data_IF_898670450364
#
_entry.id   IF_898670450364
#
_cell.length_a   1.000
_cell.length_b   1.000
_cell.length_c   1.000
_cell.angle_alpha   90.00
_cell.angle_beta   90.00
_cell.angle_gamma   90.00
#
_symmetry.space_group_name_H-M   'P 1'
#
loop_
_entity.id
_entity.type
_entity.pdbx_description
1 polymer ?
#
# COMPACT_ATOMS: atom_id res chain seq x y z
N UNK A 1 -29.71 18.41 -12.01
CA UNK A 1 -29.88 16.94 -11.14
C UNK A 1 -28.45 16.36 -11.93
N UNK A 2 -27.51 16.33 -11.30
CA UNK A 2 -26.51 15.45 -12.41
C UNK A 2 -26.90 13.55 -11.92
N UNK A 3 -26.56 12.93 -12.84
CA UNK A 3 -26.73 11.42 -13.17
C UNK A 3 -25.57 10.86 -11.97
N UNK A 4 -25.62 10.09 -11.36
CA UNK A 4 -24.80 9.58 -10.27
C UNK A 4 -23.59 9.07 -11.24
N UNK A 5 -22.57 8.67 -11.20
CA UNK A 5 -21.46 8.04 -11.84
C UNK A 5 -21.89 6.56 -11.65
N UNK A 6 -20.84 6.33 -13.39
CA UNK A 6 -21.90 4.44 -12.88
C UNK A 6 -20.31 3.93 -11.79
N UNK A 7 -20.66 2.91 -11.54
CA UNK A 7 -19.64 2.40 -10.24
C UNK A 7 -19.66 3.41 -8.74
N UNK A 8 -20.82 3.94 -8.71
CA UNK A 8 -20.99 4.70 -7.30
C UNK A 8 -21.11 3.66 -6.17
N UNK A 9 -22.21 2.55 -6.47
CA UNK A 9 -22.58 1.45 -5.84
C UNK A 9 -21.37 0.53 -4.88
N UNK A 10 -20.68 0.37 -6.34
CA UNK A 10 -19.33 -0.93 -6.51
C UNK A 10 -18.28 0.02 -5.64
N UNK A 11 -18.09 1.09 -6.02
CA UNK A 11 -17.51 1.85 -4.77
C UNK A 11 -17.09 1.75 -3.58
N UNK A 12 -18.40 2.28 -3.12
CA UNK A 12 -19.09 2.14 -1.29
C UNK A 12 -18.60 0.33 -0.89
N UNK A 13 -18.99 -0.50 -1.64
CA UNK A 13 -19.28 -1.87 -1.23
C UNK A 13 -17.54 -2.12 -1.25
N UNK A 14 -16.97 -1.72 -1.94
CA UNK A 14 -15.80 -2.06 -1.72
C UNK A 14 -14.63 -1.19 -0.51
N UNK A 15 -15.37 -0.18 -0.70
CA UNK A 15 -14.35 0.50 0.90
C UNK A 15 -14.88 0.07 1.90
N UNK A 16 -16.08 0.05 2.11
CA UNK A 16 -16.61 -0.40 3.37
C UNK A 16 -16.73 -1.85 3.32
N UNK A 17 -16.28 -2.74 2.70
CA UNK A 17 -16.09 -3.79 3.06
C UNK A 17 -14.46 -4.17 3.18
N UNK A 18 -13.90 -3.78 2.13
CA UNK A 18 -12.19 -3.23 2.63
C UNK A 18 -12.08 -3.17 4.29
N UNK A 19 -12.94 -1.64 4.70
CA UNK A 19 -12.17 -0.82 5.76
C UNK A 19 -12.78 -2.31 6.87
N UNK A 20 -14.01 -2.71 7.21
CA UNK A 20 -14.55 -3.69 7.85
C UNK A 20 -13.76 -4.76 7.93
N UNK A 21 -13.03 -5.27 7.19
CA UNK A 21 -12.21 -6.58 6.99
C UNK A 21 -10.67 -6.46 7.85
N UNK A 22 -10.03 -5.11 7.41
CA UNK A 22 -9.21 -4.69 7.84
C UNK A 22 -9.04 -4.53 9.43
N UNK A 23 -10.17 -3.41 9.56
CA UNK A 23 -10.46 -3.36 11.12
C UNK A 23 -10.94 -4.31 12.22
N UNK A 24 -11.68 -5.51 11.34
CA UNK A 24 -11.87 -6.86 12.14
C UNK A 24 -10.58 -7.49 12.15
N UNK A 25 -9.98 -8.23 11.43
CA UNK A 25 -8.40 -8.23 11.29
C UNK A 25 -7.63 -7.65 12.42
N UNK A 26 -7.14 -6.47 12.20
CA UNK A 26 -6.43 -6.03 13.61
C UNK A 26 -7.36 -5.91 14.85
N UNK A 27 -8.62 -6.00 15.16
CA UNK A 27 -9.25 -6.50 16.68
C UNK A 27 -9.09 -7.51 16.85
N UNK A 28 -9.04 -8.29 15.82
CA UNK A 28 -9.21 -10.23 16.01
C UNK A 28 -7.46 -10.60 17.06
N UNK A 29 -6.50 -9.42 16.06
CA UNK A 29 -4.98 -9.16 16.25
C UNK A 29 -4.82 -9.21 18.06
N UNK A 30 -5.85 -8.48 18.59
CA UNK A 30 -5.44 -7.82 20.29
C UNK A 30 -6.49 -9.03 20.69
N UNK A 31 -6.81 -9.63 20.31
CA UNK A 31 -7.45 -10.57 21.29
C UNK A 31 -6.76 -12.39 21.15
N UNK A 32 -5.56 -12.39 20.54
CA UNK A 32 -4.61 -13.82 20.50
C UNK A 32 -3.55 -13.20 21.89
N UNK A 33 -3.16 -14.40 22.11
CA UNK A 33 -2.09 -14.18 23.48
C UNK A 33 -0.84 -14.08 22.68
N UNK A 34 -0.76 -13.74 21.50
CA UNK A 34 0.75 -13.04 20.53
C UNK A 34 0.48 -11.40 21.31
N UNK A 35 -0.60 -10.92 21.16
CA UNK A 35 -0.98 -9.60 22.22
C UNK A 35 -0.39 -8.99 22.79
N UNK A 36 -0.48 -10.23 24.15
CA UNK A 36 0.72 -9.51 25.39
C UNK A 36 2.08 -9.67 24.87
N UNK A 37 2.56 -10.39 24.28
CA UNK A 37 4.19 -10.55 24.22
C UNK A 37 4.29 -9.42 23.20
N UNK A 38 3.49 -8.50 22.20
CA UNK A 38 3.17 -7.47 21.18
C UNK A 38 3.67 -6.29 21.59
N UNK A 39 2.82 -6.48 23.09
CA UNK A 39 2.12 -4.98 23.72
C UNK A 39 3.29 -5.19 24.42
N UNK A 40 4.53 -5.96 25.08
CA UNK A 40 5.68 -5.83 25.94
C UNK A 40 6.43 -5.17 25.33
N UNK A 41 7.03 -5.43 23.18
CA UNK A 41 7.99 -4.86 23.21
C UNK A 41 8.04 -3.18 23.15
N UNK A 42 8.80 -2.73 23.19
CA UNK A 42 9.16 -1.11 22.88
C UNK A 42 8.89 -0.58 21.50
N UNK A 43 7.59 -0.08 21.93
CA UNK A 43 6.55 0.52 20.41
C UNK A 43 5.34 -0.56 20.31
N UNK A 44 5.00 -1.59 21.06
CA UNK A 44 4.45 -2.39 21.13
C UNK A 44 3.81 -2.83 19.44
N UNK A 45 2.16 -2.62 18.83
CA UNK A 45 1.93 -2.46 17.75
C UNK A 45 2.38 -1.96 16.54
N UNK A 46 2.80 -0.91 16.94
CA UNK A 46 3.04 0.40 15.92
C UNK A 46 4.76 -0.41 15.68
N UNK A 47 5.53 -0.94 16.74
CA UNK A 47 7.00 -1.24 15.74
C UNK A 47 6.97 -2.15 14.61
N UNK A 48 5.45 -2.57 13.96
CA UNK A 48 5.59 -3.47 12.67
C UNK A 48 5.01 -2.79 11.90
N UNK A 49 5.81 -3.16 10.16
CA UNK A 49 5.74 -2.05 9.43
C UNK A 49 3.87 -2.14 8.63
N UNK A 50 3.97 -3.70 8.74
CA UNK A 50 2.57 -4.57 8.85
C UNK A 50 1.21 -3.56 9.37
N UNK A 51 1.05 -3.26 10.23
CA UNK A 51 0.07 -2.62 11.48
C UNK A 51 0.36 -0.91 11.02
N UNK A 52 1.61 -0.58 10.82
CA UNK A 52 1.20 0.81 10.42
C UNK A 52 0.77 1.09 8.42
N UNK A 53 1.40 0.40 7.77
CA UNK A 53 0.60 0.12 6.39
C UNK A 53 -0.77 -0.36 6.53
N UNK A 54 -1.25 -0.82 7.69
CA UNK A 54 -3.07 -1.30 7.87
C UNK A 54 -3.41 0.09 8.02
N UNK A 55 -3.13 0.81 8.96
CA UNK A 55 -3.52 2.14 9.35
C UNK A 55 -3.81 3.05 8.43
N UNK A 56 -2.51 3.35 7.75
CA UNK A 56 -2.39 4.06 6.52
C UNK A 56 -3.53 4.07 5.15
N UNK A 57 -3.56 2.66 5.25
CA UNK A 57 -4.41 2.37 4.12
C UNK A 57 -6.31 2.00 4.84
N UNK A 58 -6.39 1.70 5.91
CA UNK A 58 -7.58 1.69 6.75
C UNK A 58 -8.16 3.08 6.52
N UNK A 59 -7.29 4.31 6.94
CA UNK A 59 -7.80 5.76 6.67
C UNK A 59 -7.48 6.09 4.98
N UNK A 60 -7.04 6.11 4.30
CA UNK A 60 -7.24 6.26 2.81
C UNK A 60 -8.20 5.71 2.18
N UNK A 61 -8.99 4.41 2.45
CA UNK A 61 -10.22 4.02 2.54
C UNK A 61 -11.42 4.24 3.13
N UNK A 62 -11.21 4.79 4.20
CA UNK A 62 -12.18 5.35 5.01
C UNK A 62 -12.57 6.90 4.57
N UNK A 63 -11.71 7.48 3.88
CA UNK A 63 -11.20 8.80 2.97
C UNK A 63 -12.49 8.67 1.63
N UNK A 64 -12.04 7.58 0.91
CA UNK A 64 -12.48 7.27 -0.05
C UNK A 64 -14.19 7.41 0.12
N UNK A 65 -14.23 6.13 1.22
CA UNK A 65 -16.05 6.07 1.17
C UNK A 65 -16.51 7.21 1.69
N UNK A 66 -16.14 8.25 2.45
CA UNK A 66 -16.53 9.03 3.06
C UNK A 66 -16.66 10.18 1.25
N UNK A 67 -15.69 10.15 0.64
CA UNK A 67 -15.57 10.81 -0.51
C UNK A 67 -16.96 10.48 -1.61
N UNK A 68 -16.67 9.31 -1.28
CA UNK A 68 -18.27 8.23 -2.60
C UNK A 68 -19.80 8.58 -1.73
N UNK A 69 -19.86 9.06 -0.37
CA UNK A 69 -20.59 9.20 0.25
C UNK A 69 -21.62 10.84 0.29
N UNK A 70 -20.42 11.35 0.20
CA UNK A 70 -20.32 13.09 -0.03
C UNK A 70 -19.54 13.72 -0.93
N UNK A 71 -19.83 13.25 -2.45
CA UNK A 71 -19.16 14.12 -3.43
C UNK A 71 -19.03 15.59 -3.63
N UNK A 72 -19.80 16.30 -2.89
CA UNK A 72 -19.22 17.66 -2.83
C UNK A 72 -18.20 18.10 -1.73
N UNK A 73 -17.75 17.30 -1.23
CA UNK A 73 -16.42 17.34 -0.08
C UNK A 73 -15.40 17.25 -0.83
N UNK A 74 -15.20 18.25 -1.69
CA UNK A 74 -13.40 18.88 -2.60
C UNK A 74 -12.15 18.22 -1.61
N UNK A 75 -11.98 18.87 -0.47
CA UNK A 75 -11.25 19.19 0.01
C UNK A 75 -10.50 17.74 0.55
N UNK A 76 -10.91 16.87 0.63
CA UNK A 76 -11.00 15.55 0.62
C UNK A 76 -9.85 15.05 -0.37
N UNK A 77 -9.68 15.18 -1.60
CA UNK A 77 -9.16 14.63 -2.89
C UNK A 77 -7.76 15.05 -2.58
N UNK A 78 -7.00 15.48 -2.54
CA UNK A 78 -5.62 16.19 -2.36
C UNK A 78 -4.85 15.20 -0.91
N UNK A 79 -6.10 15.05 0.05
CA UNK A 79 -4.97 13.91 1.17
C UNK A 79 -5.30 13.03 0.83
N UNK A 80 -6.32 12.03 0.08
CA UNK A 80 -6.63 10.64 -0.58
C UNK A 80 -5.34 10.70 -1.36
N UNK A 81 -4.89 11.47 -2.18
CA UNK A 81 -4.35 11.34 -2.93
C UNK A 81 -2.83 11.33 -2.49
N UNK A 82 -2.39 11.76 -1.47
CA UNK A 82 -1.01 11.70 -0.53
C UNK A 82 -1.23 10.46 -0.10
N UNK A 83 -2.18 10.03 0.62
CA UNK A 83 -2.13 8.65 1.42
C UNK A 83 -2.00 7.84 0.24
N UNK A 84 -2.83 7.57 -0.94
CA UNK A 84 -2.32 6.43 -1.73
C UNK A 84 -1.34 6.57 -2.50
N UNK A 85 -0.81 7.47 -2.45
CA UNK A 85 0.75 7.41 -2.86
C UNK A 85 1.78 6.94 -1.96
N UNK A 86 1.43 6.80 -0.51
CA UNK A 86 2.16 6.00 0.24
C UNK A 86 1.61 4.78 0.59
N UNK A 87 0.38 4.44 1.10
CA UNK A 87 -0.16 3.53 1.78
C UNK A 87 0.03 2.56 0.16
N UNK A 88 0.23 2.34 -1.32
CA UNK A 88 -0.03 2.09 -1.99
C UNK A 88 1.37 0.64 -2.34
N UNK A 89 2.51 1.80 -2.45
CA UNK A 89 4.13 0.80 -2.50
C UNK A 89 4.14 0.17 -1.04
N UNK A 90 3.69 0.46 -0.07
CA UNK A 90 4.12 0.58 1.22
C UNK A 90 2.96 -1.36 1.38
N UNK A 91 1.82 -0.91 0.91
CA UNK A 91 0.94 -2.28 1.14
C UNK A 91 1.19 -3.70 -0.02
N UNK A 92 1.80 -3.32 -1.24
CA UNK A 92 2.12 -3.67 -1.95
C UNK A 92 3.67 -4.55 -1.51
N UNK A 93 4.23 -3.76 -1.04
CA UNK A 93 5.85 -4.65 -0.45
C UNK A 93 5.18 -5.43 1.06
N UNK A 94 4.32 -4.86 1.54
CA UNK A 94 4.12 -5.99 2.76
C UNK A 94 3.84 -7.19 2.17
N UNK A 95 2.61 -7.62 1.27
CA UNK A 95 2.11 -8.47 0.75
C UNK A 95 3.09 -9.18 -0.08
N UNK A 96 4.26 -8.27 -0.92
CA UNK A 96 4.94 -9.05 -1.60
C UNK A 96 5.82 -10.11 -0.22
N UNK A 97 6.38 -9.63 0.23
CA UNK A 97 7.25 -10.15 1.23
C UNK A 97 6.64 -11.11 1.99
N UNK A 98 5.45 -10.54 2.40
CA UNK A 98 4.88 -11.82 3.30
C UNK A 98 4.53 -13.76 2.85
N UNK A 99 3.85 -12.98 1.75
CA UNK A 99 3.24 -14.20 0.42
C UNK A 99 4.55 -15.53 0.82
N UNK A 100 5.55 -14.97 -0.21
CA UNK A 100 7.19 -15.69 -0.42
C UNK A 100 7.04 -16.60 1.04
N UNK A 101 7.49 -15.36 2.26
CA UNK A 101 7.93 -16.17 3.21
C UNK A 101 6.85 -17.30 4.31
N UNK A 102 6.33 -16.63 3.63
CA UNK A 102 5.07 -17.98 4.37
C UNK A 102 5.01 -18.93 3.28
N UNK A 103 5.39 -18.93 2.20
CA UNK A 103 5.90 -20.26 1.55
C UNK A 103 7.26 -20.94 1.05
N UNK A 104 7.95 -20.41 1.56
CA UNK A 104 9.28 -20.52 1.38
C UNK A 104 10.23 -20.69 2.70
N UNK A 105 9.72 -19.77 3.72
CA UNK A 105 10.68 -19.99 4.87
C UNK A 105 10.04 -19.81 6.30
N UNK A 106 8.58 -20.55 6.40
CA UNK A 106 7.60 -20.37 7.59
C UNK A 106 7.99 -20.32 8.42
N UNK A 107 9.65 -21.06 9.01
CA UNK A 107 10.50 -20.90 10.06
C UNK A 107 11.05 -19.73 10.33
N UNK A 108 11.16 -18.90 9.55
CA UNK A 108 11.28 -17.38 9.73
C UNK A 108 10.42 -16.54 10.96
N UNK A 109 9.09 -16.60 10.13
CA UNK A 109 7.65 -16.10 10.55
C UNK A 109 7.20 -16.76 12.22
N UNK A 110 7.31 -17.86 12.23
CA UNK A 110 6.78 -18.98 13.20
C UNK A 110 7.52 -19.04 14.37
N UNK A 111 7.85 -18.24 15.41
CA UNK A 111 8.43 -18.20 16.42
C UNK A 111 8.05 -19.92 17.45
N UNK A 112 9.45 -20.70 17.16
CA UNK A 112 9.04 -21.69 18.02
C UNK A 112 8.56 -21.44 20.13
N UNK A 113 7.32 -21.50 20.14
CA UNK A 113 7.68 -21.25 21.51
C UNK A 113 8.64 -21.38 22.20
N UNK A 114 9.61 -20.21 23.40
CA UNK A 114 10.55 -20.31 24.17
C UNK A 114 9.86 -21.26 25.03
N UNK A 115 9.36 -22.22 25.43
CA UNK A 115 9.89 -23.23 26.52
C UNK A 115 10.94 -23.93 26.37
N UNK A 116 11.30 -24.20 27.14
CA UNK A 116 12.83 -25.60 27.76
C UNK A 116 12.66 -26.44 26.45
N UNK A 117 13.93 -26.86 26.05
CA UNK A 117 14.04 -27.99 25.11
C UNK A 117 13.61 -28.99 26.01
N UNK A 118 12.57 -29.21 26.77
CA UNK A 118 12.56 -30.35 27.26
C UNK A 118 12.77 -31.83 26.34
N UNK A 119 13.35 -32.32 27.13
CA UNK A 119 14.25 -33.41 26.38
C UNK A 119 12.82 -34.83 26.19
N UNK A 120 11.63 -34.47 25.99
CA UNK A 120 10.86 -35.40 25.92
C UNK A 120 10.27 -35.22 24.34
N UNK A 121 10.37 -36.67 23.75
CA UNK A 121 10.07 -36.28 22.17
C UNK A 121 8.40 -36.40 21.84
N UNK A 122 7.30 -35.70 22.80
CA UNK A 122 5.96 -35.98 22.69
C UNK A 122 5.48 -34.80 23.01
N UNK A 123 6.28 -33.54 23.51
CA UNK A 123 5.64 -32.54 23.53
C UNK A 123 4.89 -31.50 22.09
N UNK A 124 4.24 -31.43 21.70
CA UNK A 124 3.62 -30.75 20.45
C UNK A 124 3.61 -29.31 20.42
N UNK A 125 5.15 -28.72 20.47
CA UNK A 125 5.15 -27.07 20.74
C UNK A 125 4.16 -26.16 19.76
N UNK A 126 3.56 -25.39 20.28
CA UNK A 126 2.06 -24.99 19.83
C UNK A 126 2.43 -23.72 18.54
N UNK A 127 2.92 -24.29 17.62
CA UNK A 127 3.30 -23.38 16.44
C UNK A 127 2.04 -22.37 16.60
N UNK A 128 2.73 -20.94 16.85
CA UNK A 128 1.34 -19.94 16.91
C UNK A 128 1.30 -19.25 15.57
N UNK A 129 0.28 -20.23 14.91
CA UNK A 129 -0.32 -19.38 13.76
C UNK A 129 -1.73 -18.53 13.75
N UNK A 130 -1.11 -17.71 13.31
CA UNK A 130 -2.12 -17.18 12.85
C UNK A 130 -3.74 -17.42 12.35
N UNK A 131 -4.74 -17.24 12.68
CA UNK A 131 -5.67 -18.38 11.44
C UNK A 131 -5.47 -16.93 10.11
N UNK A 132 -5.24 -18.02 8.76
CA UNK A 132 -5.71 -17.56 7.74
C UNK A 132 -6.53 -16.32 6.95
N UNK A 133 -7.68 -16.07 7.81
CA UNK A 133 -8.95 -15.31 7.73
C UNK A 133 -8.18 -13.59 7.98
N UNK A 134 -7.54 -13.79 8.96
CA UNK A 134 -7.05 -13.04 10.06
C UNK A 134 -5.55 -12.35 9.25
N UNK A 135 -4.47 -13.59 8.98
CA UNK A 135 -3.55 -12.97 7.54
C UNK A 135 -3.68 -12.49 6.53
N UNK A 136 -5.01 -12.90 5.87
CA UNK A 136 -5.16 -12.45 4.42
C UNK A 136 -6.24 -11.14 4.25
N UNK A 137 -6.67 -10.38 5.97
CA UNK A 137 -7.41 -9.10 6.10
C UNK A 137 -5.94 -8.20 6.66
N UNK A 138 -5.07 -8.57 7.20
CA UNK A 138 -3.67 -7.88 7.08
C UNK A 138 -2.35 -7.44 6.41
N UNK A 139 -2.55 -8.44 5.02
CA UNK A 139 -1.40 -8.42 4.21
C UNK A 139 -2.09 -8.58 2.95
N UNK A 140 -3.41 -9.25 2.58
CA UNK A 140 -3.94 -9.32 1.06
C UNK A 140 -4.86 -8.07 1.46
N UNK A 141 -5.71 -7.72 2.00
CA UNK A 141 -6.85 -6.80 1.96
C UNK A 141 -6.31 -5.17 1.77
N UNK A 142 -5.59 -5.04 2.29
CA UNK A 142 -4.98 -3.49 2.14
C UNK A 142 -4.44 -3.63 0.43
N UNK A 143 -3.32 -4.46 -0.06
CA UNK A 143 -2.61 -3.96 -0.56
C UNK A 143 -3.55 -4.35 -2.20
N UNK A 144 -4.52 -5.50 -2.18
CA UNK A 144 -5.41 -5.68 -3.32
C UNK A 144 -6.88 -4.36 -2.97
N UNK A 145 -6.98 -3.66 -1.72
CA UNK A 145 -7.93 -2.88 -2.04
C UNK A 145 -7.30 -1.38 -2.64
N UNK A 146 -6.02 -0.86 -2.16
CA UNK A 146 -5.65 -0.04 -2.71
C UNK A 146 -5.22 0.14 -4.36
N UNK A 147 -4.95 -1.70 -4.72
CA UNK A 147 -4.28 -1.76 -6.19
C UNK A 147 -5.58 -1.61 -7.02
N UNK A 148 -7.15 -2.32 -6.36
CA UNK A 148 -7.97 -1.71 -7.39
C UNK A 148 -8.64 -0.20 -7.26
N UNK A 149 -8.55 0.17 -5.89
CA UNK A 149 -8.63 1.62 -6.26
C UNK A 149 -8.30 2.62 -7.16
N UNK A 150 -7.23 2.45 -7.12
CA UNK A 150 -5.90 2.55 -8.38
C UNK A 150 -6.13 2.80 -9.76
N UNK A 151 -6.56 1.42 -9.98
CA UNK A 151 -6.78 0.80 -11.28
C UNK A 151 -8.28 0.82 -12.02
N UNK A 152 -9.40 1.05 -10.96
CA UNK A 152 -10.69 0.74 -11.32
C UNK A 152 -11.50 2.68 -11.16
N UNK A 153 -10.77 3.03 -10.17
CA UNK A 153 -11.13 4.48 -9.73
C UNK A 153 -10.41 5.94 -10.29
N UNK A 154 -9.44 5.68 -10.02
CA UNK A 154 -8.15 6.89 -9.97
C UNK A 154 -8.77 7.20 -11.56
N UNK A 155 -8.95 8.66 -12.06
CA UNK A 155 -9.02 8.80 -13.21
C UNK A 155 -7.57 9.38 -13.83
N UNK A 156 -7.50 8.90 -14.63
CA UNK A 156 -5.83 8.79 -15.41
C UNK A 156 -6.19 10.11 -16.14
N UNK A 157 -4.99 10.76 -16.37
CA UNK A 157 -5.00 12.08 -16.74
C UNK A 157 -5.35 12.20 -18.11
N UNK A 158 -6.22 13.07 -18.33
CA UNK A 158 -6.73 13.00 -19.93
C UNK A 158 -5.79 13.79 -20.69
N UNK A 159 -5.82 12.85 -22.06
CA UNK A 159 -4.15 13.45 -23.03
C UNK A 159 -4.27 14.87 -23.41
N UNK A 160 -4.95 15.44 -23.39
CA UNK A 160 -5.57 17.25 -22.94
C UNK A 160 -4.86 17.44 -21.68
N UNK A 161 -4.85 17.86 -20.98
CA UNK A 161 -4.10 18.41 -19.77
C UNK A 161 -2.66 18.18 -19.97
N UNK A 162 -2.37 16.80 -20.57
CA UNK A 162 -0.77 17.18 -20.73
C UNK A 162 -0.06 17.49 -21.74
N UNK A 163 -1.43 17.73 -23.01
CA UNK A 163 -1.40 18.71 -24.14
C UNK A 163 -1.03 19.92 -24.29
N UNK A 164 -2.00 20.95 -23.12
CA UNK A 164 -2.25 22.46 -22.68
C UNK A 164 -1.50 22.70 -22.05
N UNK A 165 -0.25 21.83 -21.38
CA UNK A 165 1.01 22.11 -20.68
C UNK A 165 2.35 22.30 -21.98
N UNK A 166 2.10 21.08 -22.95
CA UNK A 166 3.04 20.96 -23.67
C UNK A 166 3.23 22.16 -24.71
N UNK A 167 1.18 22.90 -25.42
CA UNK A 167 1.16 23.46 -26.13
C UNK A 167 2.10 24.98 -25.37
N UNK A 168 1.24 25.18 -24.02
CA UNK A 168 2.05 26.52 -23.28
C UNK A 168 3.39 26.49 -23.58
N UNK A 169 4.24 25.43 -23.59
CA UNK A 169 5.63 25.17 -23.50
C UNK A 169 6.26 25.61 -24.96
N UNK A 170 5.35 25.72 -25.65
CA UNK A 170 5.85 25.63 -27.47
C UNK A 170 6.55 27.03 -27.82
N UNK A 171 6.21 28.37 -27.41
CA UNK A 171 6.52 29.70 -27.47
C UNK A 171 6.97 30.10 -26.01
N UNK A 172 7.87 31.02 -26.38
CA UNK A 172 8.66 31.80 -24.98
C UNK A 172 9.50 31.07 -23.89
N UNK A 173 10.66 30.70 -24.31
CA UNK A 173 11.90 30.18 -23.28
C UNK A 173 12.44 31.66 -22.56
N UNK A 174 11.78 32.61 -21.93
CA UNK A 174 12.86 33.31 -21.38
C UNK A 174 12.94 33.14 -20.05
N UNK A 175 14.51 32.50 -19.88
CA UNK A 175 15.29 32.54 -18.67
C UNK A 175 15.19 33.83 -18.26
N UNK A 176 14.54 33.76 -16.68
CA UNK A 176 14.90 34.38 -15.55
C UNK A 176 13.17 34.92 -14.83
N UNK A 177 12.66 33.80 -14.22
CA UNK A 177 12.34 33.80 -12.82
C UNK A 177 11.92 32.38 -12.18
N UNK A 178 13.07 32.37 -11.33
CA UNK A 178 12.21 31.64 -10.04
C UNK A 178 10.86 31.57 -9.34
N UNK A 179 10.01 31.91 -9.83
CA UNK A 179 8.79 32.40 -9.75
C UNK A 179 8.04 30.91 -9.36
N UNK A 180 8.13 31.00 -7.75
CA UNK A 180 7.21 30.25 -6.98
C UNK A 180 6.17 29.36 -7.49
N UNK A 181 5.88 28.97 -8.85
CA UNK A 181 4.41 28.64 -9.23
C UNK A 181 4.09 27.62 -8.34
N UNK A 182 3.63 27.50 -7.73
CA UNK A 182 2.69 26.43 -6.51
C UNK A 182 2.40 25.39 -7.51
N UNK A 183 2.47 24.43 -8.20
CA UNK A 183 1.67 23.71 -9.45
C UNK A 183 1.61 22.60 -8.53
N UNK A 184 -0.09 22.86 -8.26
CA UNK A 184 -0.78 21.83 -7.63
C UNK A 184 -0.42 20.02 -8.18
N UNK A 185 0.86 19.79 -9.05
CA UNK A 185 1.25 18.67 -9.93
C UNK A 185 2.48 18.49 -10.33
N UNK A 186 3.63 19.12 -9.15
CA UNK A 186 4.87 18.74 -9.42
C UNK A 186 5.05 17.02 -8.84
N UNK A 187 4.74 16.79 -7.50
CA UNK A 187 4.58 15.74 -6.98
C UNK A 187 4.11 14.49 -7.52
N UNK A 188 3.40 14.88 -8.73
CA UNK A 188 3.15 13.40 -9.26
C UNK A 188 3.54 13.16 -10.82
N UNK A 189 4.12 14.44 -10.99
CA UNK A 189 5.41 14.00 -12.16
C UNK A 189 5.68 13.77 -11.72
N UNK A 190 6.77 13.80 -10.44
CA UNK A 190 8.41 13.22 -9.67
C UNK A 190 7.84 12.02 -9.54
N UNK A 191 6.57 11.21 -9.04
CA UNK A 191 6.27 10.07 -9.15
C UNK A 191 5.87 9.42 -10.73
N UNK A 192 5.77 9.35 -10.92
CA UNK A 192 5.40 9.27 -12.94
C UNK A 192 6.91 8.74 -12.86
N UNK A 193 7.78 9.76 -13.10
CA UNK A 193 8.89 9.78 -13.56
C UNK A 193 9.81 8.91 -13.38
N UNK A 194 9.41 8.54 -11.41
CA UNK A 194 10.38 7.89 -10.42
C UNK A 194 10.21 6.47 -10.89
N UNK A 195 8.42 6.26 -11.25
CA UNK A 195 8.15 4.56 -11.60
C UNK A 195 8.96 4.45 -12.70
N UNK A 196 8.91 5.11 -13.90
CA UNK A 196 9.44 5.25 -15.15
C UNK A 196 10.67 4.63 -15.11
N UNK A 197 11.40 5.38 -14.50
CA UNK A 197 13.04 5.10 -13.72
C UNK A 197 13.10 4.00 -13.12
N UNK A 198 12.49 3.22 -13.02
CA UNK A 198 12.71 2.12 -11.78
C UNK A 198 11.63 0.70 -13.01
N UNK A 199 11.36 1.06 -14.42
CA UNK A 199 11.28 0.21 -15.22
C UNK A 199 12.76 0.38 -16.16
N UNK A 200 13.52 1.19 -16.37
CA UNK A 200 14.52 1.12 -16.63
C UNK A 200 15.87 0.54 -15.89
N UNK A 201 15.77 0.43 -14.50
CA UNK A 201 16.40 -0.45 -13.68
C UNK A 201 16.38 -2.20 -14.26
N UNK A 202 14.98 -2.63 -14.39
CA UNK A 202 15.57 -3.89 -14.96
C UNK A 202 16.19 -3.99 -16.13
N UNK A 203 16.71 -3.47 -16.85
CA UNK A 203 17.15 -3.13 -18.23
C UNK A 203 18.69 -3.04 -17.40
N UNK A 204 19.31 -2.91 -16.81
CA UNK A 204 20.92 -2.41 -16.08
C UNK A 204 21.38 -3.67 -15.41
N UNK A 205 20.08 -5.02 -14.87
CA UNK A 205 20.91 -6.03 -14.98
C UNK A 205 20.90 -7.26 -15.90
N UNK A 206 20.77 -6.77 -17.49
CA UNK A 206 21.34 -7.30 -17.92
C UNK A 206 22.39 -6.93 -18.86
N UNK A 207 23.22 -6.03 -18.38
CA UNK A 207 24.51 -5.73 -18.89
C UNK A 207 25.79 -6.22 -17.68
N UNK A 208 25.54 -6.57 -16.57
CA UNK A 208 26.59 -7.29 -15.61
C UNK A 208 26.90 -8.81 -16.13
N UNK A 209 25.69 -9.35 -16.91
CA UNK A 209 26.41 -10.80 -17.10
C UNK A 209 27.14 -10.75 -18.45
N UNK A 210 27.54 -10.16 -18.93
CA UNK A 210 28.31 -9.87 -19.96
C UNK A 210 29.90 -10.26 -19.65
N UNK A 211 30.20 -9.73 -18.66
CA UNK A 211 31.13 -9.05 -18.57
C UNK A 211 31.94 -10.35 -17.49
N UNK A 212 31.65 -11.49 -17.60
CA UNK A 212 32.02 -12.45 -16.62
C UNK A 212 32.64 -13.58 -17.77
N UNK A 213 32.83 -13.54 -18.67
CA UNK A 213 32.92 -14.29 -19.80
C UNK A 213 34.54 -14.28 -20.72
N UNK A 214 35.50 -13.66 -19.75
CA UNK A 214 36.42 -13.09 -20.13
C UNK A 214 37.79 -13.03 -19.64
N UNK A 215 37.53 -13.37 -18.57
CA UNK A 215 39.19 -14.05 -17.59
C UNK A 215 38.74 -15.57 -17.83
#
# INVERSE_FOLDING_TARGET
MASPPPFRTARILLHSAAAAIMISGYHNLTKLPINAFISTQYGGHLQYLTIQGLFITCATTLISLLMDLFPSVNALKPLKRILLIIAMPLSITISSIYWPLLLLATQLILQNGSGEPSSSPHAPQPLLRIPLPMDLSLHAVPALTLLADFLLFEKKYTRKEIRGVRGSMGEDFPTHSLRTTHSKYGWQYMWARGCWRFRHFGSLIGCMHSDIESY
#
